data_IF_271164500942
#
_entry.id   IF_271164500942
#
_cell.length_a   1.000
_cell.length_b   1.000
_cell.length_c   1.000
_cell.angle_alpha   90.00
_cell.angle_beta   90.00
_cell.angle_gamma   90.00
#
_symmetry.space_group_name_H-M   'P 1'
#
loop_
_entity.id
_entity.type
_entity.pdbx_description
1 polymer ?
#
# COMPACT_ATOMS: atom_id res chain seq x y z
N UNK A 1 5.42 -16.83 5.88
CA UNK A 1 6.75 -16.32 6.76
C UNK A 1 6.69 -15.25 5.59
N UNK A 2 7.25 -14.43 6.14
CA UNK A 2 7.89 -13.34 5.18
C UNK A 2 9.20 -12.67 4.82
N UNK A 3 9.50 -12.48 4.08
CA UNK A 3 10.55 -12.54 3.05
C UNK A 3 12.16 -12.61 4.10
N UNK A 4 13.30 -13.71 3.58
CA UNK A 4 14.51 -14.04 4.12
C UNK A 4 15.40 -12.75 4.29
N UNK A 5 15.98 -12.71 5.24
CA UNK A 5 16.77 -11.29 5.63
C UNK A 5 17.64 -11.13 4.58
N UNK A 6 18.33 -12.16 4.10
CA UNK A 6 19.20 -11.52 3.23
C UNK A 6 18.96 -11.40 1.48
N UNK A 7 17.34 -11.54 1.26
CA UNK A 7 16.59 -10.59 0.40
C UNK A 7 16.11 -9.57 0.62
N UNK A 8 15.98 -8.98 1.66
CA UNK A 8 15.05 -7.87 1.82
C UNK A 8 15.35 -6.63 0.95
N UNK A 9 16.81 -6.78 1.40
CA UNK A 9 17.46 -5.60 0.15
C UNK A 9 17.53 -5.66 -1.15
N UNK A 10 17.45 -6.60 -2.01
CA UNK A 10 17.21 -7.06 -3.21
C UNK A 10 15.58 -6.61 -3.39
N UNK A 11 14.58 -7.65 -2.76
CA UNK A 11 13.56 -7.33 -2.89
C UNK A 11 12.54 -5.96 -3.26
N UNK A 12 13.74 -4.88 -1.88
CA UNK A 12 13.21 -3.63 -1.32
C UNK A 12 13.69 -2.45 -3.06
N UNK A 13 14.67 -2.88 -3.58
CA UNK A 13 15.06 -2.33 -4.68
C UNK A 13 14.11 -2.54 -5.83
N UNK A 14 13.89 -3.95 -5.85
CA UNK A 14 12.84 -4.18 -7.51
C UNK A 14 11.91 -3.87 -7.12
N UNK A 15 11.12 -3.81 -6.01
CA UNK A 15 9.51 -3.11 -5.73
C UNK A 15 9.53 -1.71 -5.83
N UNK A 16 10.48 -0.89 -4.93
CA UNK A 16 10.80 1.08 -5.29
C UNK A 16 11.06 0.92 -6.89
N UNK A 17 11.90 0.46 -7.56
CA UNK A 17 12.29 0.57 -9.28
C UNK A 17 11.08 0.60 -9.84
N UNK A 18 10.10 -0.48 -9.53
CA UNK A 18 8.59 -0.82 -10.20
C UNK A 18 7.79 0.48 -10.48
N UNK A 19 7.84 0.63 -8.63
CA UNK A 19 7.35 1.29 -8.15
C UNK A 19 7.71 3.28 -9.27
N UNK A 20 8.46 3.57 -9.47
CA UNK A 20 9.59 4.27 -10.24
C UNK A 20 8.97 4.29 -11.30
N UNK A 21 9.30 3.61 -11.96
CA UNK A 21 8.59 2.93 -13.51
C UNK A 21 7.05 3.38 -13.76
N UNK A 22 6.41 3.01 -12.72
CA UNK A 22 5.26 3.50 -12.90
C UNK A 22 5.16 4.93 -12.50
N UNK A 23 6.08 5.95 -12.16
CA UNK A 23 5.40 7.60 -12.31
C UNK A 23 4.86 7.61 -10.69
N UNK A 24 5.68 6.55 -10.24
CA UNK A 24 4.56 6.77 -8.34
C UNK A 24 3.17 6.78 -8.87
N UNK A 25 2.48 6.49 -9.66
CA UNK A 25 1.11 5.90 -9.99
C UNK A 25 0.32 7.58 -9.93
N UNK A 26 1.21 8.55 -10.98
CA UNK A 26 0.26 9.87 -11.18
C UNK A 26 -0.41 9.37 -12.33
N UNK A 27 -1.53 10.43 -12.32
CA UNK A 27 -2.20 10.88 -13.42
C UNK A 27 -3.27 9.46 -13.96
N UNK A 28 -3.12 8.26 -12.63
CA UNK A 28 -4.27 7.65 -12.66
C UNK A 28 -5.54 8.26 -11.71
N UNK A 29 -6.52 7.15 -12.90
CA UNK A 29 -7.80 7.39 -11.78
C UNK A 29 -8.00 6.99 -10.38
N UNK A 30 -9.03 7.54 -9.62
CA UNK A 30 -8.77 6.78 -7.94
C UNK A 30 -8.62 5.04 -8.08
N UNK A 31 -9.90 4.65 -9.27
CA UNK A 31 -9.73 3.36 -9.18
C UNK A 31 -8.49 2.62 -9.89
N UNK A 32 -7.87 2.68 -10.30
CA UNK A 32 -6.42 2.79 -10.82
C UNK A 32 -5.74 2.67 -10.22
N UNK A 33 -5.46 3.88 -9.26
CA UNK A 33 -4.61 4.03 -7.91
C UNK A 33 -4.61 3.26 -6.85
N UNK A 34 -5.90 2.60 -6.26
CA UNK A 34 -6.43 1.87 -5.19
C UNK A 34 -6.06 0.28 -6.14
N UNK A 35 -6.11 0.28 -7.25
CA UNK A 35 -5.86 -1.08 -7.40
C UNK A 35 -4.27 -1.45 -7.11
N UNK A 36 -3.59 -0.58 -8.24
CA UNK A 36 -1.95 -0.53 -8.36
C UNK A 36 -1.37 -0.50 -6.88
N UNK A 37 -1.82 0.55 -5.71
CA UNK A 37 -1.63 0.44 -4.56
C UNK A 37 -1.81 -0.34 -3.17
N UNK A 38 -2.90 -0.95 -3.37
CA UNK A 38 -2.77 -2.48 -3.13
C UNK A 38 -1.93 -3.51 -3.27
N UNK A 39 -1.63 -3.96 -4.35
CA UNK A 39 -0.56 -4.45 -4.75
C UNK A 39 0.50 -4.25 -4.06
N UNK A 40 1.03 -3.42 -4.61
CA UNK A 40 2.24 -2.61 -4.09
C UNK A 40 2.01 -3.05 -2.49
N UNK A 41 1.35 -2.36 -1.96
CA UNK A 41 1.09 -2.88 -0.30
C UNK A 41 1.41 -4.03 0.39
N UNK A 42 0.45 -4.75 -0.79
CA UNK A 42 1.14 -6.18 -0.55
C UNK A 42 1.99 -6.78 -0.45
N UNK A 43 2.90 -6.75 -1.68
CA UNK A 43 4.50 -6.74 -1.73
C UNK A 43 5.33 -6.10 -1.05
N UNK A 44 5.25 -4.76 -0.17
CA UNK A 44 5.43 -3.95 0.75
C UNK A 44 5.84 -4.79 2.08
N UNK A 45 4.03 -5.33 2.26
CA UNK A 45 4.11 -6.11 3.20
C UNK A 45 4.82 -7.52 3.70
N UNK A 46 4.75 -8.55 2.59
CA UNK A 46 5.79 -9.41 2.03
C UNK A 46 7.45 -9.27 2.67
N UNK A 47 7.32 -8.30 2.50
CA UNK A 47 9.35 -8.03 2.57
C UNK A 47 9.28 -7.89 3.52
N UNK A 48 8.32 -7.17 4.16
CA UNK A 48 8.54 -6.83 5.91
C UNK A 48 9.91 -6.22 6.73
N UNK A 49 10.41 -5.20 6.27
CA UNK A 49 11.85 -4.67 6.03
C UNK A 49 12.61 -4.77 7.37
N UNK A 50 11.44 -4.22 8.33
CA UNK A 50 12.34 -4.15 9.78
C UNK A 50 11.86 -5.45 11.02
N UNK A 51 12.21 -5.16 11.94
CA UNK A 51 11.81 -6.20 13.20
C UNK A 51 10.36 -5.60 13.94
N UNK A 52 10.75 -4.51 14.03
CA UNK A 52 9.26 -3.90 14.35
C UNK A 52 8.96 -2.69 14.01
N UNK A 53 7.04 -2.00 13.88
CA UNK A 53 7.14 -0.74 13.38
C UNK A 53 6.90 -0.56 11.45
N UNK A 54 7.04 -1.83 10.75
CA UNK A 54 6.35 -2.26 9.35
C UNK A 54 5.15 -1.40 8.85
N UNK A 55 4.00 -1.85 9.87
CA UNK A 55 3.01 -0.92 9.82
C UNK A 55 2.94 0.39 9.77
N UNK A 56 3.65 1.16 10.78
CA UNK A 56 3.56 2.26 10.78
C UNK A 56 4.35 3.02 9.63
N UNK A 57 5.05 2.15 9.20
CA UNK A 57 5.97 2.92 8.53
C UNK A 57 5.43 3.33 6.86
N UNK A 58 4.56 1.75 6.71
CA UNK A 58 4.25 1.64 5.51
C UNK A 58 2.94 2.47 5.35
N UNK A 59 1.81 2.63 6.36
CA UNK A 59 1.04 3.98 6.71
C UNK A 59 1.49 4.94 6.20
N UNK A 60 2.72 5.43 6.74
CA UNK A 60 3.01 7.01 6.38
C UNK A 60 4.13 7.04 5.07
N UNK A 61 4.72 6.45 4.42
CA UNK A 61 4.69 6.03 3.25
C UNK A 61 3.58 5.89 1.61
N UNK A 62 2.58 5.42 2.17
CA UNK A 62 1.24 5.05 1.54
C UNK A 62 0.55 6.86 1.60
N UNK A 63 0.79 7.13 2.52
CA UNK A 63 -0.36 8.66 2.83
C UNK A 63 0.70 9.36 1.96
N UNK A 64 1.99 10.01 1.69
CA UNK A 64 2.75 10.38 1.07
C UNK A 64 2.71 9.88 -0.48
N UNK A 65 2.56 8.93 -0.26
CA UNK A 65 2.79 8.44 -2.03
C UNK A 65 0.85 9.11 -2.61
N UNK A 66 -0.05 8.49 -1.76
CA UNK A 66 -1.21 8.92 -2.60
C UNK A 66 -1.53 10.31 -2.77
N UNK A 67 -1.18 11.09 -1.94
CA UNK A 67 -0.96 12.85 -1.86
C UNK A 67 -0.25 13.27 -2.93
N UNK A 68 1.22 12.53 -3.38
CA UNK A 68 1.77 12.35 -4.08
C UNK A 68 1.57 12.30 -5.65
N UNK A 69 0.41 11.32 -5.90
CA UNK A 69 -0.04 10.94 -6.86
C UNK A 69 -1.38 11.52 -7.58
N UNK A 70 -2.10 12.39 -6.34
CA UNK A 70 -3.47 13.10 -6.64
C UNK A 70 -4.21 12.48 -5.43
N UNK A 71 -4.34 11.99 -4.98
CA UNK A 71 -5.51 10.80 -4.65
C UNK A 71 -5.48 10.90 -2.89
N UNK A 72 -5.14 12.19 -2.23
CA UNK A 72 -5.19 12.00 -0.39
C UNK A 72 -5.98 11.24 0.03
N UNK A 73 -5.77 10.74 1.11
CA UNK A 73 -6.55 9.80 2.18
C UNK A 73 -7.45 9.94 3.01
N UNK A 74 -8.40 9.81 3.18
CA UNK A 74 -9.09 10.13 4.05
C UNK A 74 -8.91 9.22 5.25
N UNK A 75 -8.17 9.79 5.90
CA UNK A 75 -7.80 9.25 7.18
C UNK A 75 -8.91 9.03 8.32
N UNK A 76 -9.16 10.34 8.58
CA UNK A 76 -10.61 9.99 9.46
C UNK A 76 -11.99 8.67 9.35
N UNK A 77 -11.81 8.30 7.98
CA UNK A 77 -12.65 6.99 7.48
C UNK A 77 -11.48 5.77 7.38
N UNK A 78 -10.58 6.01 7.88
CA UNK A 78 -9.31 4.70 8.10
C UNK A 78 -9.97 3.76 9.64
N UNK A 79 -10.45 2.88 9.36
CA UNK A 79 -10.64 1.80 10.27
C UNK A 79 -8.82 1.28 10.75
N UNK A 80 -8.90 1.28 11.53
CA UNK A 80 -6.65 0.47 11.86
C UNK A 80 -7.41 -0.99 11.69
N UNK A 81 -8.20 -1.71 12.33
CA UNK A 81 -8.37 -3.01 12.22
C UNK A 81 -9.13 -3.83 11.21
N UNK A 82 -9.78 -3.03 10.09
CA UNK A 82 -10.67 -3.70 9.00
C UNK A 82 -9.30 -3.51 8.20
N UNK A 83 -8.30 -2.43 8.45
CA UNK A 83 -7.21 -2.39 7.35
C UNK A 83 -6.32 -3.08 7.28
N UNK A 84 -5.88 -4.02 9.30
CA UNK A 84 -5.08 -4.73 9.18
C UNK A 84 -5.46 -6.07 8.76
N UNK A 85 -6.55 -6.34 8.85
CA UNK A 85 -7.31 -7.70 8.23
C UNK A 85 -6.99 -7.71 6.89
N UNK A 86 -7.18 -6.67 6.58
CA UNK A 86 -6.90 -6.53 4.92
C UNK A 86 -5.58 -6.80 4.34
N UNK A 87 -4.46 -6.43 4.76
CA UNK A 87 -3.16 -6.58 5.05
C UNK A 87 -2.46 -8.22 5.21
N UNK A 88 -3.55 -8.50 5.87
CA UNK A 88 -3.06 -10.18 6.33
C UNK A 88 -3.55 -10.92 5.33
N UNK A 89 -5.18 -10.56 4.74
CA UNK A 89 -5.41 -11.12 3.76
C UNK A 89 -5.01 -10.87 2.52
N UNK A 90 -4.15 -10.03 2.25
CA UNK A 90 -3.09 -9.84 0.69
C UNK A 90 -2.25 -10.91 0.88
N UNK A 91 -1.76 -10.58 1.84
CA UNK A 91 -0.51 -11.93 2.71
C UNK A 91 -0.50 -13.56 2.13
N UNK A 92 -2.05 -13.24 2.05
CA UNK A 92 -2.59 -15.07 1.74
C UNK A 92 -3.25 -15.04 0.32
N UNK A 93 -2.53 -13.95 -0.47
CA UNK A 93 -3.27 -13.68 -1.75
C UNK A 93 -4.78 -13.29 -2.37
N UNK A 94 -5.44 -12.62 -1.05
CA UNK A 94 -6.69 -11.96 -1.32
C UNK A 94 -6.33 -10.41 -1.58
N UNK A 95 -5.79 -9.78 -2.94
CA UNK A 95 -5.50 -8.84 -2.53
C UNK A 95 -6.75 -7.65 -2.84
N UNK A 96 -8.36 -7.85 -2.83
CA UNK A 96 -9.25 -7.62 -3.32
C UNK A 96 -9.95 -7.12 -2.20
N UNK A 97 -9.39 -7.63 -0.81
CA UNK A 97 -9.80 -6.73 0.18
C UNK A 97 -8.93 -5.96 0.72
N UNK A 98 -7.40 -5.56 0.00
CA UNK A 98 -7.02 -4.51 0.44
C UNK A 98 -7.15 -3.20 -0.33
N UNK A 99 -7.61 -3.99 -2.27
CA UNK A 99 -8.40 -2.78 -2.69
C UNK A 99 -9.31 -2.10 -2.44
N UNK A 100 -10.17 -2.83 -1.96
CA UNK A 100 -11.69 -2.51 -1.62
C UNK A 100 -11.43 -1.34 -0.09
N UNK A 101 -10.13 -1.82 0.79
CA UNK A 101 -10.24 -0.91 2.06
C UNK A 101 -9.13 0.35 1.59
N UNK A 102 -8.03 0.32 0.27
CA UNK A 102 -7.74 1.34 -0.28
C UNK A 102 -8.72 2.25 -1.09
N UNK A 103 -9.93 1.87 -1.76
CA UNK A 103 -11.13 2.68 -2.41
C UNK A 103 -11.53 3.11 -1.63
N UNK A 104 -11.69 2.73 -0.72
CA UNK A 104 -12.59 3.70 0.53
C UNK A 104 -11.69 4.84 1.28
N UNK A 105 -10.47 4.56 1.22
CA UNK A 105 -9.87 5.68 1.98
C UNK A 105 -9.50 6.86 0.68
N UNK A 106 -9.49 6.52 -0.32
CA UNK A 106 -9.17 7.28 -1.90
C UNK A 106 -10.57 8.07 -2.23
N UNK A 107 -11.86 7.55 -1.93
CA UNK A 107 -13.02 8.02 -2.54
C UNK A 107 -13.06 9.68 -1.29
N UNK A 108 -12.79 10.29 -1.67
CA UNK A 108 -13.26 11.83 -1.51
C UNK A 108 -13.76 12.43 -2.47
N UNK A 109 -15.26 12.69 -2.70
CA UNK A 109 -15.84 13.56 -2.90
C UNK A 109 -17.05 13.91 -1.45
N UNK A 110 -15.61 15.10 -0.76
CA UNK A 110 -16.80 15.74 0.22
C UNK A 110 -16.87 17.16 -0.12
N UNK A 111 -18.07 17.18 -0.58
CA UNK A 111 -18.61 18.59 -1.23
C UNK A 111 -18.00 19.70 0.20
#
# INVERSE_FOLDING_TARGET
MFCYPEHIASEMRKLFLDLKNQDLFRGLTPGEFADRAAHFLADLNAIHAFREGNGRTQLVFFTVLALQAGHPLDLDALDPEAFLAAMVKSFRGDEASLNSAVSRLVRLNRK
#
